data_IF_322173839628
#
_entry.id   IF_322173839628
#
_cell.length_a   1.000
_cell.length_b   1.000
_cell.length_c   1.000
_cell.angle_alpha   90.00
_cell.angle_beta   90.00
_cell.angle_gamma   90.00
#
_symmetry.space_group_name_H-M   'P 1'
#
loop_
_entity.id
_entity.type
_entity.pdbx_description
1 polymer ?
#
# COMPACT_ATOMS: atom_id res chain seq x y z
N UNK A 1 13.31 4.77 8.96
CA UNK A 1 12.24 5.31 8.49
C UNK A 1 11.29 5.05 6.97
N UNK A 2 10.05 5.14 7.23
CA UNK A 2 9.26 4.84 5.43
C UNK A 2 8.76 6.39 5.08
N UNK A 3 8.99 6.33 4.37
CA UNK A 3 8.58 7.79 3.39
C UNK A 3 7.41 7.57 2.26
N UNK A 4 6.45 8.27 2.31
CA UNK A 4 5.74 7.70 0.84
C UNK A 4 5.28 8.87 0.03
N UNK A 5 6.10 9.02 -0.78
CA UNK A 5 5.46 10.18 -1.93
C UNK A 5 4.52 9.86 -3.05
N UNK A 6 3.70 10.00 -2.44
CA UNK A 6 2.20 9.50 -3.77
C UNK A 6 1.28 11.00 -3.83
N UNK A 7 0.35 10.74 -4.58
CA UNK A 7 -0.88 11.12 -4.18
C UNK A 7 -1.87 11.13 -3.46
N UNK A 8 -2.66 12.29 -2.42
CA UNK A 8 -3.26 11.44 -1.43
C UNK A 8 -4.68 11.53 -1.78
N UNK A 9 -5.08 10.88 -3.24
CA UNK A 9 -5.93 10.57 -3.48
C UNK A 9 -6.23 9.66 -5.20
N UNK A 10 -7.28 9.03 -5.27
CA UNK A 10 -7.09 7.97 -6.14
C UNK A 10 -8.43 8.44 -7.00
N UNK A 11 -8.10 8.49 -8.22
CA UNK A 11 -9.08 8.24 -9.44
C UNK A 11 -9.40 7.03 -10.35
N UNK A 12 -10.83 6.98 -10.37
CA UNK A 12 -10.65 6.01 -10.90
C UNK A 12 -10.37 6.19 -13.08
N UNK A 13 -10.34 5.19 -13.77
CA UNK A 13 -9.30 5.33 -14.90
C UNK A 13 -8.14 5.89 -14.84
N UNK A 14 -7.34 6.18 -14.14
CA UNK A 14 -6.01 6.61 -13.57
C UNK A 14 -5.07 6.41 -13.25
N UNK A 15 -3.51 6.72 -13.54
CA UNK A 15 -2.52 5.87 -12.78
C UNK A 15 -2.46 6.53 -11.43
N UNK A 16 -1.97 5.91 -10.55
CA UNK A 16 -1.75 5.70 -9.17
C UNK A 16 -0.35 5.65 -9.01
N UNK A 17 0.86 6.91 -9.02
CA UNK A 17 2.07 6.89 -9.19
C UNK A 17 2.37 7.28 -7.85
N UNK A 18 3.85 6.77 -7.23
CA UNK A 18 4.46 7.29 -6.56
C UNK A 18 5.87 6.47 -6.01
N UNK A 19 6.58 6.96 -5.08
CA UNK A 19 7.94 6.45 -4.40
C UNK A 19 7.55 6.36 -3.12
N UNK A 20 8.14 5.28 -2.61
CA UNK A 20 8.33 4.78 -1.17
C UNK A 20 10.05 5.28 -1.01
N UNK A 21 10.11 5.84 -0.52
CA UNK A 21 11.63 5.78 0.47
C UNK A 21 11.91 5.23 1.81
N UNK A 22 12.51 4.29 1.70
CA UNK A 22 12.79 3.60 3.35
C UNK A 22 14.16 3.42 3.68
N UNK A 23 14.48 3.21 4.67
CA UNK A 23 15.80 3.67 5.16
C UNK A 23 16.30 2.47 5.43
N UNK A 24 17.76 2.44 5.37
CA UNK A 24 18.33 1.21 5.52
C UNK A 24 18.28 -0.04 6.81
N UNK A 25 18.35 1.20 7.71
CA UNK A 25 17.74 0.11 8.89
C UNK A 25 16.47 -0.39 8.94
N UNK A 26 15.94 -0.42 8.13
CA UNK A 26 14.23 -0.95 7.74
C UNK A 26 14.55 -1.96 7.34
N UNK A 27 15.25 -2.14 6.09
CA UNK A 27 15.73 -3.57 5.10
C UNK A 27 16.49 -3.96 5.63
N UNK A 28 17.40 -3.76 6.59
CA UNK A 28 18.32 -4.81 7.01
C UNK A 28 17.74 -6.14 7.42
N UNK A 29 18.25 -7.02 6.95
CA UNK A 29 17.80 -8.48 6.87
C UNK A 29 16.45 -8.60 6.24
N UNK A 30 15.83 -7.64 5.35
CA UNK A 30 14.64 -7.38 4.60
C UNK A 30 14.60 -8.88 3.20
N UNK A 31 13.58 -9.41 3.15
CA UNK A 31 13.70 -10.64 1.93
C UNK A 31 13.07 -9.82 0.66
N UNK A 32 11.96 -8.96 1.23
CA UNK A 32 11.26 -8.29 -0.01
C UNK A 32 10.19 -7.52 1.25
N UNK A 33 9.72 -6.33 -0.07
CA UNK A 33 9.22 -5.39 0.09
C UNK A 33 7.99 -5.73 -0.76
N UNK A 34 6.89 -5.17 -0.04
CA UNK A 34 5.59 -5.41 -1.25
C UNK A 34 4.70 -3.45 -0.74
N UNK A 35 4.93 -2.76 -1.53
CA UNK A 35 4.09 -1.68 -2.19
C UNK A 35 2.42 -2.31 -2.43
N UNK A 36 1.32 -1.85 -1.87
CA UNK A 36 0.33 -2.26 -2.21
C UNK A 36 -1.23 -1.19 -2.07
N UNK A 37 -1.89 -1.20 -3.05
CA UNK A 37 -2.67 0.11 -3.36
C UNK A 37 -4.04 -0.92 -3.00
N UNK A 38 -4.65 -0.99 -2.11
CA UNK A 38 -5.75 -1.68 -1.73
C UNK A 38 -7.46 -0.90 -1.90
N UNK A 39 -8.57 -1.06 -2.19
CA UNK A 39 -9.67 -0.26 -1.46
C UNK A 39 -10.40 -1.49 -0.13
N UNK A 40 -10.50 -0.53 0.27
CA UNK A 40 -11.25 -1.20 2.06
C UNK A 40 -12.81 -0.74 1.83
N UNK A 41 -13.69 -1.62 2.37
CA UNK A 41 -15.29 -1.65 2.17
C UNK A 41 -15.60 -2.31 3.40
N UNK A 42 -16.44 -0.97 3.92
CA UNK A 42 -16.61 -1.39 5.86
C UNK A 42 -18.22 -1.07 5.74
N UNK A 43 -19.06 -2.12 6.06
CA UNK A 43 -20.22 -2.26 6.25
C UNK A 43 -20.47 -1.34 7.68
N UNK A 44 -21.50 -0.84 8.10
CA UNK A 44 -21.94 -0.60 9.29
C UNK A 44 -22.45 -1.80 9.85
N UNK A 45 -21.19 -1.79 11.27
CA UNK A 45 -21.78 -2.80 12.62
C UNK A 45 -20.88 -4.32 11.84
N UNK A 46 -20.10 -4.04 11.15
CA UNK A 46 -19.40 -5.33 10.29
C UNK A 46 -18.41 -4.87 10.96
N UNK A 47 -17.32 -6.27 10.33
CA UNK A 47 -15.64 -5.79 10.19
C UNK A 47 -15.63 -5.68 9.08
N UNK A 48 -14.35 -4.56 8.65
CA UNK A 48 -14.12 -4.43 7.16
C UNK A 48 -13.65 -5.48 6.52
N UNK A 49 -14.06 -5.26 5.13
CA UNK A 49 -13.68 -6.40 4.30
C UNK A 49 -12.91 -5.68 3.09
N UNK A 50 -11.76 -6.49 2.77
CA UNK A 50 -11.20 -6.04 1.93
C UNK A 50 -11.94 -6.08 0.52
N UNK A 51 -12.85 -5.10 -0.83
CA UNK A 51 -12.74 -5.14 -1.72
C UNK A 51 -11.77 -5.90 -2.73
N UNK A 52 -11.95 -6.85 -3.86
CA UNK A 52 -11.21 -7.35 -4.64
C UNK A 52 -10.35 -6.77 -5.43
N UNK A 53 -10.26 -5.13 -4.74
CA UNK A 53 -9.26 -4.30 -5.62
C UNK A 53 -7.58 -4.27 -4.78
N UNK A 54 -7.42 -5.02 -4.55
CA UNK A 54 -5.69 -5.07 -4.63
C UNK A 54 -4.75 -4.64 -5.51
N UNK A 55 -4.15 -4.01 -5.77
CA UNK A 55 -2.90 -4.17 -6.86
C UNK A 55 -1.49 -4.06 -6.03
N UNK A 56 -0.89 -4.73 -6.16
CA UNK A 56 0.68 -4.71 -5.80
C UNK A 56 2.11 -4.61 -6.55
N UNK A 57 3.14 -4.18 -5.80
CA UNK A 57 4.32 -4.50 -6.49
C UNK A 57 4.99 -5.07 -5.46
N UNK A 58 6.23 -5.73 -6.09
CA UNK A 58 7.49 -6.40 -5.09
C UNK A 58 8.42 -5.53 -5.48
N UNK A 59 9.50 -5.78 -4.44
CA UNK A 59 10.69 -5.34 -4.73
C UNK A 59 11.56 -6.08 -4.03
N UNK A 60 12.93 -6.49 -4.91
CA UNK A 60 14.19 -7.48 -3.88
C UNK A 60 15.05 -6.28 -2.90
N UNK A 61 15.05 -6.34 -1.45
CA UNK A 61 15.91 -5.46 -1.07
C UNK A 61 17.40 -5.69 -1.93
N UNK A 62 17.86 -6.18 -2.09
CA UNK A 62 19.12 -6.39 -2.77
C UNK A 62 19.66 -5.89 -3.76
N UNK A 63 18.67 -5.06 -4.91
CA UNK A 63 18.73 -4.38 -5.49
C UNK A 63 18.68 -2.73 -5.65
N UNK A 64 18.58 -2.19 -4.50
CA UNK A 64 19.03 -1.18 -4.14
C UNK A 64 20.04 -0.64 -2.96
N UNK A 65 20.43 0.24 -3.62
CA UNK A 65 21.88 1.07 -3.27
C UNK A 65 21.39 2.41 -2.22
N UNK A 66 21.79 2.01 -0.72
CA UNK A 66 22.18 3.36 -0.03
C UNK A 66 20.84 4.48 0.66
N UNK A 67 19.91 4.52 -0.62
CA UNK A 67 18.47 4.95 -0.46
C UNK A 67 17.21 4.16 -1.06
N UNK A 68 16.76 3.68 -0.38
CA UNK A 68 15.90 2.63 -1.30
C UNK A 68 14.65 3.42 -1.81
N UNK A 69 14.70 4.33 -2.66
CA UNK A 69 13.48 4.70 -3.58
C UNK A 69 12.86 3.52 -4.17
N UNK A 70 11.77 3.20 -3.94
CA UNK A 70 10.91 2.18 -4.84
C UNK A 70 9.79 2.80 -5.39
N UNK A 71 9.78 2.84 -7.13
CA UNK A 71 8.72 3.45 -7.57
C UNK A 71 7.66 2.34 -7.94
N UNK A 72 6.47 2.66 -7.71
CA UNK A 72 5.29 1.66 -8.11
C UNK A 72 4.47 3.33 -8.59
N UNK A 73 3.37 2.33 -9.61
CA UNK A 73 2.29 2.92 -10.77
C UNK A 73 1.16 1.12 -10.30
N UNK A 74 0.27 2.09 -10.68
CA UNK A 74 -0.92 1.13 -10.28
C UNK A 74 -2.03 1.57 -11.37
N UNK A 75 -2.63 1.17 -12.34
CA UNK A 75 -3.96 1.31 -12.92
C UNK A 75 -5.04 1.18 -12.17
N UNK A 76 -5.40 2.48 -11.92
CA UNK A 76 -6.92 2.41 -11.41
C UNK A 76 -8.00 1.93 -12.48
N UNK A 77 -8.53 0.72 -12.19
CA UNK A 77 -9.65 0.64 -13.37
C UNK A 77 -10.68 1.92 -13.03
N UNK A 78 -11.60 2.25 -14.71
CA UNK A 78 -12.92 2.56 -14.39
C UNK A 78 -14.03 2.27 -13.16
N UNK A 79 -13.87 0.90 -12.96
CA UNK A 79 -14.76 0.55 -12.50
C UNK A 79 -14.49 0.36 -10.56
N UNK A 80 -12.97 0.60 -10.40
CA UNK A 80 -12.98 0.39 -9.36
C UNK A 80 -13.93 1.33 -8.15
N UNK A 81 -13.63 1.10 -6.66
CA UNK A 81 -14.51 1.70 -5.86
C UNK A 81 -14.27 3.48 -5.80
N UNK A 82 -15.35 4.20 -5.70
CA UNK A 82 -14.99 5.52 -4.93
C UNK A 82 -14.38 5.74 -3.42
N UNK A 83 -13.86 6.43 -3.11
CA UNK A 83 -14.21 6.81 -1.92
C UNK A 83 -14.96 7.25 -1.37
N UNK A 84 -15.99 7.12 -0.39
CA UNK A 84 -17.25 7.30 0.34
C UNK A 84 -17.54 7.27 1.64
N UNK A 85 -17.80 7.71 2.27
CA UNK A 85 -18.32 7.74 4.03
C UNK A 85 -19.35 7.68 4.11
N UNK A 86 -20.21 7.13 4.27
CA UNK A 86 -21.93 7.09 4.54
C UNK A 86 -21.57 6.27 5.63
N UNK A 87 -23.29 6.49 6.52
CA UNK A 87 -23.60 6.05 7.80
C UNK A 87 -23.07 4.30 8.08
N UNK A 88 -23.54 3.35 6.71
CA UNK A 88 -24.00 2.34 7.17
C UNK A 88 -22.70 1.19 6.04
N UNK A 89 -22.33 2.09 5.09
CA UNK A 89 -20.95 1.84 4.12
C UNK A 89 -20.04 2.99 3.73
N UNK A 90 -18.96 2.36 3.91
CA UNK A 90 -17.55 2.87 3.55
C UNK A 90 -16.72 2.40 2.48
N UNK A 91 -16.29 3.33 1.94
CA UNK A 91 -15.19 2.56 0.87
C UNK A 91 -13.74 3.47 1.13
N UNK A 92 -13.04 2.70 1.03
CA UNK A 92 -11.58 3.76 1.01
C UNK A 92 -10.51 3.23 0.70
N UNK A 93 -9.84 3.90 -0.10
CA UNK A 93 -8.27 3.36 -0.47
C UNK A 93 -6.95 3.55 0.53
N UNK A 94 -6.23 2.91 0.46
CA UNK A 94 -4.91 2.79 1.43
C UNK A 94 -3.87 2.37 0.73
N UNK A 95 -2.78 3.06 0.50
CA UNK A 95 -1.56 2.75 0.01
C UNK A 95 -1.14 1.86 1.34
N UNK A 96 -0.30 0.11 1.41
CA UNK A 96 0.57 -0.01 2.09
C UNK A 96 1.49 -0.44 1.64
N UNK A 97 2.64 -0.16 2.69
CA UNK A 97 4.00 -0.96 2.46
C UNK A 97 4.38 -2.12 3.36
N UNK A 98 4.46 -2.78 2.88
CA UNK A 98 4.64 -4.22 3.49
C UNK A 98 6.54 -4.52 3.68
N UNK A 99 7.42 -5.02 4.78
CA UNK A 99 8.62 -4.94 4.52
C UNK A 99 8.48 -6.79 5.27
N UNK A 100 9.12 -7.87 4.61
CA UNK A 100 9.13 -8.97 5.01
C UNK A 100 10.58 -9.87 5.59
N UNK A 101 10.77 -9.98 6.66
CA UNK A 101 12.31 -9.85 7.26
C UNK A 101 12.40 -11.01 7.94
N UNK A 102 13.31 -11.43 7.14
CA UNK A 102 14.36 -12.97 7.51
C UNK A 102 14.42 -13.33 9.30
N UNK A 103 13.61 -14.74 9.84
CA UNK A 103 13.51 -14.77 11.17
C UNK A 103 12.45 -14.05 11.52
N UNK A 104 11.36 -13.09 10.82
CA UNK A 104 10.17 -12.55 11.44
C UNK A 104 9.49 -13.47 12.32
N UNK A 105 9.13 -14.86 11.66
CA UNK A 105 8.08 -15.76 11.42
C UNK A 105 7.05 -15.32 10.14
N UNK A 106 5.75 -15.84 10.25
CA UNK A 106 5.13 -15.37 8.95
C UNK A 106 4.45 -13.86 9.10
N UNK A 107 4.86 -12.39 9.97
CA UNK A 107 4.86 -11.74 10.21
C UNK A 107 5.56 -10.80 9.41
N UNK A 108 5.23 -9.97 8.52
CA UNK A 108 5.43 -8.72 8.21
C UNK A 108 5.77 -7.55 9.40
N UNK A 109 6.68 -7.32 9.03
CA UNK A 109 7.57 -6.21 10.54
C UNK A 109 7.28 -5.01 10.59
N UNK A 110 6.25 -4.54 9.31
CA UNK A 110 6.26 -2.96 9.09
C UNK A 110 4.73 -2.68 7.83
N UNK A 111 3.94 -2.24 8.49
CA UNK A 111 2.68 -1.89 7.67
C UNK A 111 2.62 -0.08 7.76
N UNK A 112 3.00 0.54 6.90
CA UNK A 112 2.85 2.06 6.67
C UNK A 112 2.02 1.65 6.09
N UNK A 113 0.74 2.78 5.91
CA UNK A 113 -0.30 2.96 5.64
C UNK A 113 -0.61 4.30 5.42
N UNK A 114 -1.16 4.88 3.81
CA UNK A 114 -1.65 6.07 4.00
C UNK A 114 -2.72 5.92 3.20
N UNK A 115 -3.96 6.75 4.44
CA UNK A 115 -5.23 6.42 3.77
C UNK A 115 -5.35 7.95 2.83
N UNK A 116 -6.00 7.15 1.67
CA UNK A 116 -6.13 8.33 0.31
C UNK A 116 -7.83 8.36 0.55
N UNK A 117 -7.52 10.36 0.43
CA UNK A 117 -9.37 10.52 0.18
C UNK A 117 -9.63 10.28 -1.44
#
# INVERSE_FOLDING_TARGET
MIKINAPTSVSRGSEYKGVVEIGERELKGARLVEVALCNEITYGGKEANYSCWKMSKKFSPKDARSLFQLPFDFRVEGEAPVTYKGKRLSSKWKLNVNVDVVGAGDRWRRMDVIMLR
#
